data_IF_226232556843
#
_entry.id   IF_226232556843
#
_cell.length_a   1.000
_cell.length_b   1.000
_cell.length_c   1.000
_cell.angle_alpha   90.00
_cell.angle_beta   90.00
_cell.angle_gamma   90.00
#
_symmetry.space_group_name_H-M   'P 1'
#
loop_
_entity.id
_entity.type
_entity.pdbx_description
1 polymer ?
#
# COMPACT_ATOMS: atom_id res chain seq x y z
N UNK A 1 18.85 8.47 -4.61
CA UNK A 1 19.81 9.12 -5.99
C UNK A 1 18.83 9.63 -6.76
N UNK A 2 18.86 10.36 -7.89
CA UNK A 2 18.33 10.91 -8.60
C UNK A 2 18.78 10.31 -9.99
N UNK A 3 18.30 9.71 -11.07
CA UNK A 3 19.58 9.31 -12.06
C UNK A 3 18.87 9.57 -13.50
N UNK A 4 18.85 10.51 -13.66
CA UNK A 4 17.87 11.51 -15.26
C UNK A 4 18.90 11.17 -16.73
N UNK A 5 18.36 10.45 -17.37
CA UNK A 5 18.61 9.92 -18.85
C UNK A 5 17.73 11.55 -19.98
N UNK A 6 17.93 11.20 -20.91
CA UNK A 6 17.52 11.68 -22.34
C UNK A 6 16.18 11.13 -22.56
N UNK A 7 15.19 11.61 -22.97
CA UNK A 7 13.82 11.20 -23.48
C UNK A 7 13.76 9.76 -24.01
N UNK A 8 14.59 10.29 -24.74
CA UNK A 8 14.58 8.85 -26.05
C UNK A 8 15.55 7.45 -25.71
N UNK A 9 16.10 7.45 -23.91
CA UNK A 9 16.58 6.00 -23.41
C UNK A 9 15.86 6.20 -22.49
N UNK A 10 15.91 4.42 -22.30
CA UNK A 10 15.29 3.84 -21.13
C UNK A 10 15.97 4.35 -19.96
N UNK A 11 14.86 4.65 -18.50
CA UNK A 11 15.32 4.89 -17.59
C UNK A 11 16.08 3.65 -17.29
N UNK A 12 15.55 2.44 -17.29
CA UNK A 12 16.01 1.60 -16.79
C UNK A 12 17.19 0.86 -16.95
N UNK A 13 18.04 1.55 -18.18
CA UNK A 13 19.41 1.08 -18.65
C UNK A 13 20.32 1.28 -17.72
N UNK A 14 19.92 2.75 -17.25
CA UNK A 14 20.63 3.43 -16.11
C UNK A 14 21.09 2.59 -14.51
N UNK A 15 19.87 1.29 -14.41
CA UNK A 15 19.97 1.35 -12.92
C UNK A 15 21.24 0.51 -12.19
N UNK A 16 22.48 -0.07 -13.14
CA UNK A 16 23.83 -0.35 -13.00
C UNK A 16 23.98 1.08 -12.41
N UNK A 17 24.31 1.97 -13.03
CA UNK A 17 24.87 3.19 -12.79
C UNK A 17 24.11 4.39 -11.32
N UNK A 18 22.81 4.27 -11.60
CA UNK A 18 22.09 4.75 -10.11
C UNK A 18 22.60 3.44 -9.28
N UNK A 19 22.08 2.60 -9.10
CA UNK A 19 22.60 1.58 -7.98
C UNK A 19 24.10 1.61 -7.15
N UNK A 20 25.69 2.14 -8.22
CA UNK A 20 26.55 2.37 -7.95
C UNK A 20 26.77 3.81 -7.26
N UNK A 21 25.93 5.07 -7.40
CA UNK A 21 25.96 5.85 -6.86
C UNK A 21 25.36 5.60 -5.19
N UNK A 22 24.28 5.09 -5.54
CA UNK A 22 23.72 4.98 -4.45
C UNK A 22 23.82 4.19 -3.58
N UNK A 23 24.94 3.19 -3.58
CA UNK A 23 26.16 2.65 -2.76
C UNK A 23 27.14 3.38 -2.10
N UNK A 24 27.62 4.01 -3.45
CA UNK A 24 28.43 5.44 -2.75
C UNK A 24 28.35 6.22 -1.41
N UNK A 25 27.03 6.98 -2.40
CA UNK A 25 26.25 7.55 -1.20
C UNK A 25 25.23 7.01 0.13
N UNK A 26 25.73 5.79 0.60
CA UNK A 26 25.26 4.61 1.91
C UNK A 26 23.32 5.19 1.41
N UNK A 27 22.74 5.03 0.57
CA UNK A 27 21.24 5.23 0.65
C UNK A 27 20.66 4.48 -0.08
N UNK A 28 19.72 4.12 0.60
CA UNK A 28 18.90 2.79 -0.01
C UNK A 28 18.02 2.79 -1.36
N UNK A 29 17.42 3.95 -1.53
CA UNK A 29 16.73 4.44 -2.65
C UNK A 29 17.34 5.11 -3.55
N UNK A 30 16.47 4.46 -4.92
CA UNK A 30 17.43 5.13 -6.32
C UNK A 30 16.32 5.57 -6.95
N UNK A 31 15.73 6.69 -7.92
CA UNK A 31 14.88 7.10 -8.81
C UNK A 31 15.33 7.10 -10.48
N UNK A 32 14.46 6.83 -11.41
CA UNK A 32 15.46 6.53 -12.64
C UNK A 32 14.06 7.68 -13.33
N UNK A 33 15.04 8.39 -14.16
CA UNK A 33 14.00 8.81 -15.32
C UNK A 33 14.52 9.30 -16.00
N UNK A 34 13.03 9.61 -17.61
CA UNK A 34 14.17 10.33 -18.74
C UNK A 34 12.85 11.46 -19.24
N UNK A 35 11.91 12.20 -18.28
CA UNK A 35 10.93 12.92 -18.61
C UNK A 35 9.73 12.37 -18.52
N UNK A 36 9.87 11.16 -18.77
CA UNK A 36 8.36 10.88 -19.84
C UNK A 36 7.85 9.82 -18.51
N UNK A 37 8.44 8.85 -17.97
CA UNK A 37 8.83 7.63 -16.85
C UNK A 37 10.10 7.96 -16.13
N UNK A 38 9.16 7.64 -14.70
CA UNK A 38 9.85 7.43 -13.32
C UNK A 38 9.79 6.30 -13.11
N UNK A 39 11.17 5.76 -12.79
CA UNK A 39 10.97 4.62 -11.97
C UNK A 39 11.81 4.56 -10.02
N UNK A 40 11.08 3.67 -9.58
CA UNK A 40 11.73 3.69 -7.41
C UNK A 40 12.36 1.92 -8.09
N UNK A 41 13.30 2.91 -6.92
CA UNK A 41 14.06 1.23 -6.72
C UNK A 41 14.72 1.27 -5.34
N UNK A 42 14.01 0.41 -4.54
CA UNK A 42 14.62 0.20 -3.18
C UNK A 42 15.67 -1.40 -3.80
N UNK A 43 17.25 -0.90 -4.07
CA UNK A 43 18.04 -1.61 -4.94
C UNK A 43 18.55 -2.51 -3.88
N UNK A 44 18.58 -2.55 -2.76
CA UNK A 44 18.95 -3.81 -1.29
C UNK A 44 18.12 -4.76 -1.33
N UNK A 45 16.68 -4.72 -2.23
CA UNK A 45 15.48 -5.70 -1.33
C UNK A 45 15.15 -6.14 -2.78
N UNK A 46 14.73 -5.03 -3.91
CA UNK A 46 14.31 -5.07 -5.51
C UNK A 46 15.59 -5.59 -6.13
N UNK A 47 15.44 -6.55 -6.97
CA UNK A 47 16.25 -7.26 -7.92
C UNK A 47 15.94 -6.04 -8.93
N UNK A 48 14.60 -5.06 -9.61
CA UNK A 48 14.72 -4.59 -10.70
C UNK A 48 13.74 -3.12 -10.03
N UNK A 49 14.54 -1.91 -10.84
CA UNK A 49 13.62 -0.67 -10.47
C UNK A 49 12.27 -0.98 -11.18
N UNK A 50 10.77 -0.47 -10.35
CA UNK A 50 9.16 -0.38 -10.86
C UNK A 50 9.34 0.62 -11.22
N UNK A 51 8.00 1.00 -11.90
CA UNK A 51 7.15 2.20 -13.04
C UNK A 51 6.47 2.78 -11.29
N UNK A 52 6.70 4.08 -11.28
CA UNK A 52 5.95 5.16 -10.24
C UNK A 52 5.31 6.46 -10.91
N UNK A 53 4.20 6.82 -10.81
CA UNK A 53 3.54 7.80 -11.49
C UNK A 53 4.30 8.58 -11.55
N UNK A 54 5.06 9.33 -9.58
CA UNK A 54 5.18 10.76 -9.65
C UNK A 54 6.58 10.52 -8.35
N UNK A 55 7.47 11.60 -8.66
CA UNK A 55 8.67 11.34 -7.56
C UNK A 55 8.37 11.24 -5.92
N UNK A 56 8.51 10.66 -4.86
CA UNK A 56 8.19 10.53 -3.21
C UNK A 56 8.54 11.99 -2.99
N UNK A 57 7.93 12.57 -2.10
CA UNK A 57 8.15 13.70 -1.14
C UNK A 57 9.50 12.71 -0.39
N UNK A 58 10.16 13.77 0.08
CA UNK A 58 11.28 13.70 1.15
C UNK A 58 10.72 13.12 2.04
N UNK A 59 9.30 13.57 3.07
CA UNK A 59 9.18 12.78 4.37
C UNK A 59 8.22 11.27 4.09
N UNK A 60 7.89 11.19 2.67
CA UNK A 60 7.77 9.86 2.35
C UNK A 60 8.80 8.96 1.85
N UNK A 61 10.13 9.42 1.78
CA UNK A 61 11.19 8.32 2.40
C UNK A 61 12.06 8.62 3.43
N UNK A 62 11.50 9.69 4.12
CA UNK A 62 12.38 10.11 5.39
C UNK A 62 11.69 8.77 6.77
N UNK A 63 10.08 8.79 6.34
CA UNK A 63 9.30 7.75 6.77
C UNK A 63 9.79 6.15 6.24
N UNK A 64 9.86 6.05 5.06
CA UNK A 64 10.19 4.70 4.71
C UNK A 64 11.65 3.89 5.54
N UNK A 65 13.13 5.16 5.45
CA UNK A 65 14.05 5.32 5.81
C UNK A 65 14.13 4.81 7.41
N UNK A 66 13.06 5.44 8.65
CA UNK A 66 13.25 5.13 9.44
C UNK A 66 12.46 3.95 10.06
N UNK A 67 11.64 3.15 8.89
CA UNK A 67 11.43 1.64 9.08
C UNK A 67 12.42 0.74 8.84
N UNK A 68 13.29 0.99 8.01
CA UNK A 68 14.30 0.08 7.02
C UNK A 68 15.29 -0.65 8.60
N UNK A 69 15.16 -0.52 9.48
CA UNK A 69 16.58 -1.07 10.43
C UNK A 69 15.71 -1.62 11.70
N UNK A 70 14.28 -1.62 11.54
CA UNK A 70 12.98 -2.57 12.62
C UNK A 70 12.45 -3.37 11.80
N UNK A 71 12.46 -3.17 10.33
CA UNK A 71 11.55 -3.89 9.84
C UNK A 71 11.89 -5.30 9.81
N UNK A 72 10.84 -6.25 10.13
CA UNK A 72 10.78 -7.69 9.92
C UNK A 72 9.95 -8.18 9.13
N UNK A 73 10.23 -9.59 9.21
CA UNK A 73 9.18 -10.54 7.89
C UNK A 73 8.23 -10.58 8.81
N UNK A 74 6.95 -10.37 8.21
CA UNK A 74 5.09 -10.69 8.93
C UNK A 74 5.25 -11.85 9.25
N UNK A 75 5.55 -12.88 8.94
CA UNK A 75 5.49 -14.08 8.97
C UNK A 75 5.84 -14.60 10.64
N UNK A 76 6.68 -13.52 10.91
CA UNK A 76 8.14 -14.02 12.34
C UNK A 76 6.83 -12.84 13.13
N UNK A 77 5.65 -11.83 12.79
CA UNK A 77 4.76 -11.57 13.70
C UNK A 77 3.77 -12.48 13.95
N UNK A 78 3.24 -12.74 15.62
CA UNK A 78 1.95 -13.48 15.50
C UNK A 78 0.61 -12.91 15.16
N UNK A 79 -0.09 -13.80 14.27
CA UNK A 79 -1.64 -13.10 13.94
C UNK A 79 -2.31 -12.60 15.79
N UNK A 80 -2.95 -11.88 16.01
CA UNK A 80 -3.89 -11.30 16.82
C UNK A 80 -4.78 -11.92 16.92
N UNK A 81 -5.14 -13.38 17.78
CA UNK A 81 -6.14 -14.10 17.31
C UNK A 81 -7.02 -13.88 18.33
N UNK A 82 -7.51 -12.65 18.71
CA UNK A 82 -8.60 -11.77 19.76
C UNK A 82 -9.19 -10.84 18.35
N UNK A 83 -8.56 -10.93 17.28
CA UNK A 83 -9.38 -10.76 16.11
C UNK A 83 -9.37 -11.27 15.02
N UNK A 84 -9.10 -12.42 15.01
CA UNK A 84 -9.04 -13.13 14.05
C UNK A 84 -8.88 -14.91 14.72
N UNK A 85 -9.98 -15.07 15.25
CA UNK A 85 -10.16 -17.25 15.46
C UNK A 85 -10.10 -18.09 14.68
N UNK A 86 -11.07 -17.96 13.13
CA UNK A 86 -11.03 -19.06 12.20
C UNK A 86 -9.68 -19.34 11.58
N UNK A 87 -9.49 -20.67 11.24
CA UNK A 87 -8.52 -20.87 10.40
C UNK A 87 -8.12 -20.22 9.34
N UNK A 88 -9.60 -20.25 8.37
CA UNK A 88 -9.36 -19.68 6.86
C UNK A 88 -8.54 -18.21 6.72
N UNK A 89 -9.37 -17.24 8.04
CA UNK A 89 -8.60 -15.87 8.10
C UNK A 89 -7.67 -15.72 8.48
N UNK A 90 -6.72 -16.56 9.34
CA UNK A 90 -5.20 -17.15 9.79
C UNK A 90 -4.36 -17.52 8.52
N UNK A 91 -4.87 -18.76 7.89
CA UNK A 91 -4.42 -18.79 6.50
C UNK A 91 -4.89 -17.98 4.95
N UNK A 92 -5.25 -16.84 5.03
CA UNK A 92 -5.21 -15.94 4.08
C UNK A 92 -4.40 -14.76 4.14
N UNK A 93 -4.18 -14.63 6.24
CA UNK A 93 -3.37 -13.33 6.04
C UNK A 93 -1.79 -13.73 6.52
N UNK A 94 -1.63 -15.58 5.97
CA UNK A 94 -0.12 -16.07 6.35
C UNK A 94 0.36 -16.00 4.56
N UNK A 95 -1.12 -16.45 3.77
CA UNK A 95 -0.57 -15.85 2.49
C UNK A 95 -0.80 -14.71 1.92
N UNK A 96 -1.04 -14.23 2.20
CA UNK A 96 -0.83 -12.53 2.08
C UNK A 96 0.51 -12.10 2.40
N UNK A 97 1.23 -12.21 3.68
CA UNK A 97 2.13 -12.16 4.00
C UNK A 97 3.40 -12.76 3.03
N UNK A 98 3.09 -14.19 2.74
CA UNK A 98 3.63 -14.79 2.20
C UNK A 98 4.10 -14.64 0.32
N UNK A 99 3.00 -14.24 0.00
CA UNK A 99 3.15 -13.85 -0.86
C UNK A 99 3.79 -12.23 -1.89
N UNK A 100 3.56 -11.19 -0.33
CA UNK A 100 4.28 -10.09 -0.18
C UNK A 100 5.52 -10.09 0.22
N UNK A 101 6.03 -10.82 0.45
CA UNK A 101 7.48 -11.77 1.31
C UNK A 101 7.86 -12.30 -0.25
N UNK A 102 7.34 -12.98 -1.27
CA UNK A 102 7.79 -13.40 -2.28
C UNK A 102 7.66 -12.21 -3.45
N UNK A 103 7.79 -11.05 -3.52
CA UNK A 103 7.54 -9.40 -3.88
C UNK A 103 6.49 -9.19 -4.61
N UNK A 104 5.46 -9.90 -4.39
CA UNK A 104 4.00 -9.75 -5.08
C UNK A 104 3.38 -8.11 -4.16
N UNK A 105 2.89 -7.56 -5.47
CA UNK A 105 2.65 -6.21 -4.67
C UNK A 105 0.99 -6.07 -5.22
N UNK A 106 0.35 -7.25 -5.94
CA UNK A 106 -1.33 -7.26 -6.36
C UNK A 106 -1.63 -8.68 -6.13
N UNK A 107 -2.89 -8.54 -4.74
CA UNK A 107 -2.92 -9.49 -4.39
C UNK A 107 -4.71 -9.67 -4.38
N UNK A 108 -5.51 -10.63 -4.42
CA UNK A 108 -6.99 -10.80 -4.39
C UNK A 108 -7.40 -11.25 -3.35
N UNK A 109 -7.72 -11.53 -2.57
CA UNK A 109 -8.83 -12.45 -1.87
C UNK A 109 -10.68 -12.33 -2.09
N UNK A 110 -10.84 -14.01 -1.90
CA UNK A 110 -12.15 -14.06 -2.48
C UNK A 110 -12.34 -14.48 -0.69
N UNK A 111 -13.85 -13.64 -0.41
CA UNK A 111 -14.51 -13.93 1.33
C UNK A 111 -15.74 -13.86 1.11
N UNK A 112 -16.60 -15.08 1.66
CA UNK A 112 -18.31 -14.56 1.25
C UNK A 112 -18.48 -13.39 1.95
N UNK A 113 -19.60 -12.82 1.27
CA UNK A 113 -19.97 -11.60 2.94
C UNK A 113 -20.58 -12.72 4.02
N UNK A 114 -20.13 -11.39 5.02
CA UNK A 114 -20.65 -12.08 6.58
C UNK A 114 -19.61 -13.03 7.37
N UNK A 115 -18.66 -13.26 6.68
CA UNK A 115 -17.52 -14.22 6.86
C UNK A 115 -15.85 -12.93 7.74
N UNK A 116 -16.29 -11.99 7.78
CA UNK A 116 -15.63 -11.16 8.25
C UNK A 116 -14.62 -10.59 7.67
N UNK A 117 -14.73 -10.15 6.51
CA UNK A 117 -13.71 -9.36 5.61
C UNK A 117 -12.69 -8.09 6.24
N UNK A 118 -13.81 -7.55 7.03
CA UNK A 118 -13.08 -6.51 7.63
C UNK A 118 -12.63 -6.69 8.98
N UNK A 119 -12.51 -8.23 9.65
CA UNK A 119 -11.65 -8.22 10.78
C UNK A 119 -10.25 -8.95 10.21
N UNK A 120 -10.69 -9.71 8.97
CA UNK A 120 -9.47 -9.96 8.92
C UNK A 120 -8.11 -9.31 7.99
N UNK A 121 -8.68 -7.95 6.92
CA UNK A 121 -8.15 -6.81 7.06
C UNK A 121 -7.77 -6.44 8.26
N UNK A 122 -8.71 -6.37 9.20
CA UNK A 122 -7.51 -5.48 10.68
C UNK A 122 -6.66 -6.28 11.15
N UNK A 123 -6.26 -7.24 11.35
CA UNK A 123 -5.67 -8.15 11.70
C UNK A 123 -4.76 -8.35 10.41
N UNK A 124 -4.06 -8.50 9.72
CA UNK A 124 -3.60 -8.24 8.89
C UNK A 124 -3.22 -6.48 8.37
N UNK A 125 -3.39 -6.08 8.84
CA UNK A 125 -2.76 -4.23 8.49
C UNK A 125 -2.01 -4.36 9.88
N UNK A 126 -2.46 -5.00 11.21
CA UNK A 126 -1.88 -5.04 12.16
C UNK A 126 -0.89 -5.64 12.48
N UNK A 127 -0.56 -7.17 11.69
CA UNK A 127 0.66 -7.13 11.77
C UNK A 127 1.79 -6.81 10.31
N UNK A 128 1.54 -6.06 9.74
CA UNK A 128 2.30 -5.57 9.02
C UNK A 128 2.67 -4.25 9.78
N UNK A 129 1.57 -3.50 10.72
CA UNK A 129 2.17 -2.25 11.61
C UNK A 129 3.06 -3.05 12.21
N UNK A 130 3.36 -4.01 12.95
CA UNK A 130 3.95 -4.72 13.89
C UNK A 130 5.51 -5.34 13.92
N UNK A 131 5.17 -5.87 12.49
CA UNK A 131 5.77 -5.49 11.87
C UNK A 131 7.20 -4.83 11.27
N UNK A 132 6.53 -3.48 11.15
CA UNK A 132 7.09 -2.64 10.84
C UNK A 132 7.37 -2.42 8.90
N UNK A 133 6.91 -3.15 8.47
CA UNK A 133 6.52 -3.65 7.24
C UNK A 133 5.73 -2.46 6.13
N UNK A 134 4.79 -1.22 6.70
CA UNK A 134 4.25 -0.69 6.38
C UNK A 134 4.32 0.63 7.29
N UNK A 135 3.89 1.91 7.46
CA UNK A 135 3.33 3.31 8.29
C UNK A 135 2.37 3.59 7.45
N UNK A 136 1.46 3.59 6.36
CA UNK A 136 0.30 4.39 6.00
C UNK A 136 -0.69 3.93 4.98
N UNK A 137 -1.53 3.35 5.46
CA UNK A 137 -2.98 2.40 5.05
C UNK A 137 -3.42 3.54 4.48
N UNK A 138 -4.11 2.80 2.80
CA UNK A 138 -5.63 3.31 2.37
C UNK A 138 -6.35 2.40 2.48
N UNK A 139 -7.41 2.30 2.92
CA UNK A 139 -8.93 1.71 2.70
C UNK A 139 -9.86 2.11 2.04
N UNK A 140 -10.33 1.87 0.69
CA UNK A 140 -10.88 2.01 0.25
C UNK A 140 -12.50 1.64 0.15
N UNK A 141 -14.16 2.15 0.10
CA UNK A 141 -15.16 1.60 0.32
C UNK A 141 -15.84 2.17 -0.97
N UNK A 142 -17.27 1.43 -0.93
CA UNK A 142 -18.21 1.62 -2.15
C UNK A 142 -18.54 3.12 -1.35
N UNK A 143 -19.14 3.38 -0.37
CA UNK A 143 -20.03 3.79 0.30
C UNK A 143 -20.08 4.35 1.74
N UNK A 144 -20.08 5.98 1.59
CA UNK A 144 -19.60 6.80 3.12
C UNK A 144 -20.38 6.07 4.65
N UNK A 145 -21.70 5.00 4.44
CA UNK A 145 -21.91 4.70 5.82
C UNK A 145 -20.66 3.30 5.65
N UNK A 146 -20.53 2.41 4.69
CA UNK A 146 -19.32 1.78 4.98
C UNK A 146 -17.93 2.05 5.55
N UNK A 147 -17.55 3.63 4.74
CA UNK A 147 -16.50 3.97 5.62
C UNK A 147 -16.67 4.05 7.52
N UNK A 148 -17.79 4.55 7.88
CA UNK A 148 -18.12 5.28 9.05
C UNK A 148 -18.14 3.66 9.68
N UNK A 149 -18.88 2.44 8.95
CA UNK A 149 -19.10 1.13 10.03
C UNK A 149 -17.09 0.86 9.93
N UNK A 150 -16.41 0.86 9.00
CA UNK A 150 -15.25 0.52 8.97
C UNK A 150 -14.46 0.99 9.76
N UNK A 151 -14.55 2.45 9.98
CA UNK A 151 -13.82 3.09 11.50
C UNK A 151 -14.10 2.92 12.31
N UNK A 152 -15.17 2.33 12.91
CA UNK A 152 -15.81 1.81 13.95
C UNK A 152 -15.19 0.22 14.42
N UNK A 153 -15.21 -0.14 13.53
CA UNK A 153 -14.81 -1.32 13.79
C UNK A 153 -13.06 -1.47 14.19
N UNK A 154 -12.26 -0.78 13.34
CA UNK A 154 -10.52 -0.36 13.21
C UNK A 154 -10.63 0.24 14.64
N UNK A 155 -11.59 0.98 14.80
CA UNK A 155 -11.52 1.92 16.87
C UNK A 155 -11.32 0.43 17.61
N UNK A 156 -12.48 -0.81 17.41
CA UNK A 156 -12.29 -1.66 18.15
C UNK A 156 -11.26 -2.71 18.14
N UNK A 157 -10.68 -2.74 17.22
CA UNK A 157 -9.92 -4.31 16.58
C UNK A 157 -8.65 -3.78 16.61
N UNK A 158 -8.22 -2.24 16.26
CA UNK A 158 -6.83 -1.65 16.20
C UNK A 158 -6.98 -0.48 16.95
N UNK A 159 -7.19 -0.35 18.24
CA UNK A 159 -6.94 0.99 18.86
C UNK A 159 -5.89 1.72 19.03
N UNK A 160 -4.39 0.89 19.12
CA UNK A 160 -2.95 1.27 18.60
C UNK A 160 -3.03 2.14 17.41
N UNK A 161 -3.64 2.22 16.62
CA UNK A 161 -3.54 2.66 14.93
C UNK A 161 -4.80 3.41 14.48
N UNK A 162 -4.92 4.58 15.38
CA UNK A 162 -6.22 5.41 14.82
C UNK A 162 -6.17 5.31 13.23
N UNK A 163 -7.39 5.07 13.14
CA UNK A 163 -8.05 5.01 12.02
C UNK A 163 -8.93 6.56 12.13
N UNK A 164 -9.09 7.13 10.41
CA UNK A 164 -10.47 8.19 9.95
C UNK A 164 -10.64 8.40 8.70
N UNK A 165 -11.90 8.45 8.64
CA UNK A 165 -12.78 8.95 7.37
C UNK A 165 -12.28 10.14 6.65
N UNK A 166 -11.57 9.99 5.51
CA UNK A 166 -11.33 10.86 4.51
C UNK A 166 -12.68 11.29 3.90
N UNK A 167 -12.96 12.62 4.36
CA UNK A 167 -14.26 13.02 3.49
C UNK A 167 -14.25 14.03 1.98
N UNK A 168 -14.41 14.62 1.17
CA UNK A 168 -14.83 15.32 0.32
C UNK A 168 -14.14 16.85 0.99
N UNK A 169 -12.92 17.22 0.24
CA UNK A 169 -12.79 19.02 0.54
C UNK A 169 -12.09 18.90 1.99
N UNK A 170 -11.54 17.89 2.38
CA UNK A 170 -10.68 17.28 3.91
C UNK A 170 -9.27 17.27 3.18
N UNK A 171 -7.98 17.48 4.14
CA UNK A 171 -6.89 16.93 4.05
C UNK A 171 -6.29 15.78 4.95
N UNK A 172 -5.62 15.11 4.22
CA UNK A 172 -4.99 13.83 5.52
C UNK A 172 -4.76 14.27 6.47
N UNK A 173 -4.82 13.62 7.36
CA UNK A 173 -4.36 13.63 8.97
C UNK A 173 -3.23 12.68 8.96
N UNK A 174 -1.86 13.67 8.97
CA UNK A 174 -0.71 12.21 8.74
C UNK A 174 -0.08 11.59 9.73
N UNK A 175 -0.93 12.41 11.43
CA UNK A 175 -0.42 11.85 12.63
C UNK A 175 -1.50 10.34 12.64
N UNK A 176 -1.93 10.19 11.23
CA UNK A 176 -3.20 8.66 11.70
C UNK A 176 -2.73 7.88 10.50
N UNK A 177 -2.38 6.98 11.09
CA UNK A 177 -2.34 6.03 9.88
C UNK A 177 -2.77 5.23 8.97
N UNK A 178 -4.09 5.28 9.14
CA UNK A 178 -5.49 4.46 8.31
C UNK A 178 -6.17 5.46 7.76
N UNK A 179 -5.95 5.54 6.80
CA UNK A 179 -7.02 6.49 5.70
C UNK A 179 -8.44 5.56 5.19
N UNK A 180 -9.55 6.39 5.63
CA UNK A 180 -10.71 5.52 5.05
C UNK A 180 -11.33 6.07 4.38
N UNK A 181 -11.53 6.18 3.15
CA UNK A 181 -12.42 6.67 1.96
C UNK A 181 -13.32 6.20 1.23
N UNK A 182 -14.32 6.92 0.21
CA UNK A 182 -15.05 6.05 -0.85
C UNK A 182 -13.71 6.26 -1.78
N UNK A 183 -13.85 4.99 -3.41
CA UNK A 183 -13.40 5.23 -3.94
C UNK A 183 -13.48 6.63 -4.94
N UNK A 184 -14.54 7.09 -4.91
CA UNK A 184 -15.50 8.25 -5.41
C UNK A 184 -14.41 9.54 -4.93
N UNK A 185 -14.88 9.71 -3.29
CA UNK A 185 -13.57 10.32 -2.66
C UNK A 185 -12.19 10.66 -3.22
N UNK A 186 -11.87 9.68 -3.28
CA UNK A 186 -10.08 9.80 -3.81
C UNK A 186 -10.15 10.24 -5.03
N UNK A 187 -11.03 9.85 -5.82
CA UNK A 187 -10.85 9.73 -7.80
C UNK A 187 -10.17 11.83 -7.51
N UNK A 188 -11.02 12.46 -6.68
CA UNK A 188 -10.76 14.05 -6.84
C UNK A 188 -10.05 14.10 -5.83
N UNK A 189 -8.78 13.31 -4.98
CA UNK A 189 -7.85 13.82 -4.18
C UNK A 189 -6.51 13.44 -4.57
N UNK A 190 -6.36 12.14 -5.29
CA UNK A 190 -5.34 11.42 -5.11
C UNK A 190 -3.92 12.05 -5.93
N UNK A 191 -4.08 12.73 -6.86
CA UNK A 191 -3.26 13.97 -8.01
C UNK A 191 -2.43 14.62 -6.59
N UNK A 192 -3.27 15.14 -5.42
CA UNK A 192 -2.34 16.05 -4.48
C UNK A 192 -1.63 15.35 -3.89
N UNK A 193 -1.21 14.12 -3.66
CA UNK A 193 -0.46 13.37 -3.06
C UNK A 193 0.75 12.74 -3.79
N UNK A 194 2.08 12.00 -3.40
CA UNK A 194 2.61 11.38 -4.07
C UNK A 194 2.73 9.97 -4.10
N UNK A 195 3.07 9.47 -5.29
CA UNK A 195 2.82 8.08 -5.69
C UNK A 195 3.54 7.25 -4.28
N UNK A 196 4.29 7.96 -3.31
CA UNK A 196 4.62 6.63 -1.69
C UNK A 196 3.92 7.43 -0.55
N UNK A 197 3.01 8.15 -0.56
CA UNK A 197 2.17 8.29 0.54
C UNK A 197 1.80 6.89 1.01
N UNK A 198 0.83 6.09 0.78
CA UNK A 198 0.52 4.75 1.09
C UNK A 198 1.27 3.61 0.78
N UNK A 199 1.60 2.68 1.81
CA UNK A 199 2.37 2.15 1.34
C UNK A 199 1.60 0.57 1.36
N UNK A 200 0.48 0.43 2.03
CA UNK A 200 -0.84 -0.33 1.70
C UNK A 200 -2.10 0.47 0.79
N UNK A 201 -2.77 -0.33 0.10
CA UNK A 201 -4.09 0.05 -0.51
C UNK A 201 -4.69 -1.12 -0.29
N UNK A 202 -5.93 -1.10 0.40
CA UNK A 202 -7.00 -2.38 0.77
C UNK A 202 -7.96 -1.71 -0.57
N UNK A 203 -8.71 -2.69 -0.86
CA UNK A 203 -10.11 -1.81 -1.85
C UNK A 203 -11.16 -3.18 -1.45
N UNK A 204 -12.01 -2.81 -0.55
CA UNK A 204 -12.97 -3.37 -0.63
C UNK A 204 -14.47 -3.31 -1.43
N UNK A 205 -14.70 -4.79 -2.18
CA UNK A 205 -15.36 -4.96 -3.04
C UNK A 205 -14.88 -4.39 -4.67
N UNK A 206 -13.69 -4.71 -4.70
CA UNK A 206 -12.70 -4.43 -5.89
C UNK A 206 -13.60 -4.69 -7.45
N UNK A 207 -14.36 -5.75 -7.72
CA UNK A 207 -14.92 -5.70 -8.61
C UNK A 207 -15.88 -4.34 -9.37
N UNK A 208 -15.57 -3.05 -8.49
CA UNK A 208 -16.00 -2.30 -8.90
C UNK A 208 -14.82 -1.29 -9.23
N UNK A 209 -13.22 -1.24 -8.59
CA UNK A 209 -12.23 -0.40 -8.62
C UNK A 209 -11.41 -0.67 -9.47
N UNK A 210 -11.46 -1.51 -10.80
CA UNK A 210 -11.21 -1.79 -11.65
C UNK A 210 -10.71 -1.34 -12.79
N UNK A 211 -12.54 -0.49 -13.00
CA UNK A 211 -12.59 -0.14 -14.34
C UNK A 211 -13.20 1.30 -14.07
N UNK A 212 -12.76 2.47 -15.45
CA UNK A 212 -12.38 3.80 -15.74
C UNK A 212 -11.69 4.39 -14.59
N UNK A 213 -12.04 5.14 -14.54
CA UNK A 213 -11.43 6.64 -13.72
C UNK A 213 -10.88 5.91 -12.29
N UNK A 214 -11.52 5.47 -11.73
CA UNK A 214 -10.80 4.60 -10.21
C UNK A 214 -9.50 3.58 -10.81
N UNK A 215 -9.20 2.84 -11.75
CA UNK A 215 -8.06 3.04 -12.30
C UNK A 215 -6.72 3.39 -11.90
N UNK A 216 -7.25 4.64 -12.03
CA UNK A 216 -5.94 6.20 -11.71
C UNK A 216 -5.54 6.13 -10.29
N UNK A 217 -6.42 5.76 -9.10
CA UNK A 217 -6.20 5.95 -7.74
C UNK A 217 -5.45 5.00 -7.56
N UNK A 218 -5.53 3.44 -8.26
CA UNK A 218 -5.09 2.23 -7.87
C UNK A 218 -3.54 2.80 -8.59
N UNK A 219 -3.62 2.57 -9.59
CA UNK A 219 -2.29 3.07 -10.69
C UNK A 219 -1.46 4.16 -9.72
N UNK A 220 -1.46 5.16 -9.19
CA UNK A 220 -1.09 6.42 -8.61
C UNK A 220 -0.23 6.02 -7.76
N UNK A 221 -1.04 4.97 -6.55
CA UNK A 221 -0.53 5.17 -5.56
C UNK A 221 0.83 3.71 -5.45
N UNK A 222 2.16 4.54 -5.24
CA UNK A 222 2.89 2.76 -4.78
C UNK A 222 2.54 1.67 -3.82
N UNK A 223 1.97 1.44 -3.53
CA UNK A 223 1.71 0.83 -1.98
C UNK A 223 1.34 -0.68 -2.71
N UNK A 224 1.29 -1.41 -1.84
CA UNK A 224 0.88 -3.12 -1.69
C UNK A 224 -0.45 -3.07 -2.02
N UNK A 225 -0.99 -3.47 -3.28
CA UNK A 225 -2.47 -3.84 -3.18
C UNK A 225 -3.48 -4.71 -3.03
N UNK A 226 -4.23 -4.84 -2.47
CA UNK A 226 -5.12 -5.66 -1.70
C UNK A 226 -6.66 -5.58 -2.27
N UNK A 227 -7.17 -6.62 -2.67
CA UNK A 227 -8.98 -6.23 -3.13
C UNK A 227 -9.23 -7.03 -2.21
N UNK A 228 -10.91 -6.86 -1.80
CA UNK A 228 -11.09 -7.48 -1.31
C UNK A 228 -12.57 -8.05 -1.91
N UNK A 229 -13.62 -8.94 -2.18
CA UNK A 229 -14.07 -9.29 -2.82
C UNK A 229 -15.20 -10.57 -2.67
N UNK A 230 -16.40 -10.25 -2.60
CA UNK A 230 -17.25 -11.66 -2.11
C UNK A 230 -17.47 -12.37 -3.70
N UNK A 231 -17.56 -11.90 -4.69
CA UNK A 231 -17.38 -12.22 -6.01
C UNK A 231 -16.87 -11.73 -7.19
N UNK A 232 -15.30 -12.93 -7.13
CA UNK A 232 -14.61 -12.79 -8.24
C UNK A 232 -15.25 -12.13 -9.84
N UNK A 233 -14.53 -11.12 -10.34
CA UNK A 233 -15.23 -11.19 -11.80
C UNK A 233 -14.22 -12.07 -12.66
N UNK A 234 -15.14 -13.12 -13.08
CA UNK A 234 -13.92 -13.72 -14.00
C UNK A 234 -14.49 -13.13 -15.21
N UNK A 235 -13.32 -12.73 -15.81
CA UNK A 235 -13.07 -11.96 -17.18
C UNK A 235 -12.95 -12.92 -17.91
#
# INVERSE_FOLDING_TARGET
VIEAKRYSVNPGDAAAQAKTYAQQLGVPYAFLCNGNEVLFWEWQREAYPRPVKTFFKQDDLERRLATLAVRRDPLNVPIDQRIVERNYQIECIDTLCREIGLGRRKLLVEMATGTGKTRTAAAFIKRLFEANAITRVLFLVDRIPLAKQTEDAFAEHLPDYPAYVLRAGRRFQDEKRITITTLQSMVNLYAEYSSGYFDLVISDECHRSIYGQWSGVLKHFDGIQVGLTATPCVS
#
